data_IF_377646748634
#
_entry.id   IF_377646748634
#
_cell.length_a   1.000
_cell.length_b   1.000
_cell.length_c   1.000
_cell.angle_alpha   90.00
_cell.angle_beta   90.00
_cell.angle_gamma   90.00
#
_symmetry.space_group_name_H-M   'P 1'
#
loop_
_entity.id
_entity.type
_entity.pdbx_description
1 polymer ?
#
# COMPACT_ATOMS: atom_id res chain seq x y z
N UNK A 1 15.95 -8.62 13.79
CA UNK A 1 14.84 -8.05 12.84
C UNK A 1 16.02 -7.07 11.70
N UNK A 2 16.23 -7.36 11.22
CA UNK A 2 17.19 -6.89 9.67
C UNK A 2 15.83 -5.54 9.70
N UNK A 3 16.66 -4.29 9.93
CA UNK A 3 16.11 -2.86 9.42
C UNK A 3 16.38 -2.70 8.23
N UNK A 4 16.49 -3.00 6.88
CA UNK A 4 16.78 -2.31 5.85
C UNK A 4 16.88 -0.88 6.09
N UNK A 5 17.78 -0.22 6.25
CA UNK A 5 17.73 1.40 5.93
C UNK A 5 18.16 1.91 4.59
N UNK A 6 16.65 2.09 4.47
CA UNK A 6 16.25 2.96 2.98
C UNK A 6 16.41 4.58 3.48
N UNK A 7 17.21 5.56 2.83
CA UNK A 7 17.47 6.78 3.75
C UNK A 7 16.41 7.86 2.94
N UNK A 8 14.81 7.45 2.27
CA UNK A 8 14.17 7.98 1.55
C UNK A 8 12.99 7.40 2.08
N UNK A 9 11.65 7.50 3.19
CA UNK A 9 10.72 6.92 3.89
C UNK A 9 9.67 8.01 2.92
N UNK A 10 9.78 7.77 1.22
CA UNK A 10 9.13 7.87 0.55
C UNK A 10 7.37 7.35 0.66
N UNK A 11 6.48 8.07 0.58
CA UNK A 11 4.80 7.21 0.65
C UNK A 11 4.85 6.63 -0.87
N UNK A 12 3.95 5.59 -0.63
CA UNK A 12 3.38 5.08 -2.04
C UNK A 12 3.04 6.18 -3.24
N UNK A 13 2.62 7.00 -2.68
CA UNK A 13 1.76 7.85 -3.43
C UNK A 13 2.98 8.83 -3.94
N UNK A 14 4.15 8.60 -3.64
CA UNK A 14 5.22 9.33 -4.65
C UNK A 14 6.00 8.57 -5.20
N UNK A 15 5.34 7.62 -5.46
CA UNK A 15 5.78 6.57 -6.70
C UNK A 15 5.11 7.15 -7.67
N UNK A 16 5.59 7.93 -8.71
CA UNK A 16 5.37 8.67 -10.11
C UNK A 16 4.68 7.68 -10.96
N UNK A 17 5.71 6.60 -11.27
CA UNK A 17 5.53 5.56 -12.37
C UNK A 17 5.64 4.35 -11.39
N UNK A 18 4.56 3.51 -10.92
CA UNK A 18 3.97 2.43 -10.49
C UNK A 18 4.25 1.40 -11.40
N UNK A 19 3.69 1.38 -12.52
CA UNK A 19 4.27 0.29 -13.86
C UNK A 19 5.60 0.28 -13.83
N UNK A 20 7.08 1.54 -14.40
CA UNK A 20 8.05 1.12 -14.31
C UNK A 20 8.93 1.07 -12.71
N UNK A 21 8.02 1.11 -11.60
CA UNK A 21 8.68 0.79 -10.27
C UNK A 21 8.07 -0.97 -10.28
N UNK A 22 7.01 -1.56 -10.93
CA UNK A 22 7.11 -2.98 -10.73
C UNK A 22 7.99 -3.34 -11.78
N UNK A 23 8.23 -3.16 -13.20
CA UNK A 23 8.93 -3.93 -13.79
C UNK A 23 10.53 -3.78 -13.31
N UNK A 24 10.99 -2.51 -12.84
CA UNK A 24 12.44 -2.89 -12.28
C UNK A 24 12.07 -3.92 -11.03
N UNK A 25 11.76 -3.86 -10.29
CA UNK A 25 11.51 -4.86 -8.91
C UNK A 25 11.27 -6.27 -9.45
N UNK A 26 10.65 -6.38 -10.90
CA UNK A 26 10.46 -7.75 -11.45
C UNK A 26 11.78 -8.36 -11.59
N UNK A 27 12.14 -7.26 -12.49
CA UNK A 27 13.69 -7.19 -12.95
C UNK A 27 14.93 -7.96 -11.86
N UNK A 28 15.07 -7.43 -10.77
CA UNK A 28 15.68 -7.48 -9.71
C UNK A 28 15.31 -8.65 -9.03
N UNK A 29 14.27 -9.23 -8.99
CA UNK A 29 13.95 -10.95 -8.94
C UNK A 29 14.10 -11.79 -9.78
N UNK A 30 14.42 -11.71 -11.06
CA UNK A 30 14.57 -12.53 -12.12
C UNK A 30 13.61 -13.01 -12.70
N UNK A 31 12.32 -12.38 -12.29
CA UNK A 31 11.00 -12.69 -12.71
C UNK A 31 11.22 -11.65 -14.07
N UNK A 32 9.83 -12.36 -15.29
CA UNK A 32 9.57 -11.87 -16.63
C UNK A 32 9.52 -10.00 -16.34
N UNK A 33 10.20 -9.02 -16.84
CA UNK A 33 9.92 -7.94 -16.64
C UNK A 33 8.62 -6.86 -17.66
N UNK A 34 8.05 -7.77 -18.58
CA UNK A 34 6.91 -7.53 -18.98
C UNK A 34 5.74 -7.11 -18.43
N UNK A 35 4.81 -6.48 -18.03
CA UNK A 35 3.59 -5.94 -17.60
C UNK A 35 2.89 -6.66 -19.09
N UNK A 36 1.90 -7.06 -18.63
CA UNK A 36 0.17 -7.24 -19.46
C UNK A 36 -0.86 -6.74 -18.91
N UNK A 37 -2.24 -7.19 -19.85
CA UNK A 37 -3.32 -6.15 -19.95
C UNK A 37 -3.47 -6.63 -18.09
N UNK A 38 -3.46 -8.13 -17.40
CA UNK A 38 -3.65 -7.96 -16.39
C UNK A 38 -2.81 -7.34 -15.13
N UNK A 39 -1.68 -7.56 -15.31
CA UNK A 39 -0.58 -6.36 -14.36
C UNK A 39 -1.51 -4.85 -14.32
N UNK A 40 -2.19 -4.62 -15.44
CA UNK A 40 -2.38 -3.26 -15.50
C UNK A 40 -3.94 -2.91 -14.67
N UNK A 41 -4.77 -3.97 -14.66
CA UNK A 41 -5.48 -3.68 -13.86
C UNK A 41 -5.43 -3.40 -12.24
N UNK A 42 -4.69 -3.96 -11.56
CA UNK A 42 -4.33 -3.81 -10.64
C UNK A 42 -3.17 -3.00 -9.99
N UNK A 43 -2.22 -2.49 -11.35
CA UNK A 43 -1.77 -1.32 -11.04
C UNK A 43 -2.66 -0.14 -11.12
N UNK A 44 -3.10 0.04 -11.77
CA UNK A 44 -4.82 0.80 -11.45
C UNK A 44 -5.22 1.16 -10.35
N UNK A 45 -5.87 -0.06 -9.83
CA UNK A 45 -6.08 -0.22 -8.46
C UNK A 45 -5.33 0.23 -7.33
N UNK A 46 -3.95 0.22 -7.29
CA UNK A 46 -2.37 0.71 -6.81
C UNK A 46 -2.46 2.20 -6.87
N UNK A 47 -2.82 2.80 -8.16
CA UNK A 47 -2.63 4.06 -8.40
C UNK A 47 -4.09 4.92 -7.57
N UNK A 48 -5.24 4.38 -7.46
CA UNK A 48 -6.45 4.70 -7.00
C UNK A 48 -6.25 4.70 -5.50
N UNK A 49 -5.63 3.59 -4.87
CA UNK A 49 -5.44 3.89 -3.22
C UNK A 49 -4.52 4.76 -2.85
N UNK A 50 -3.44 5.08 -3.77
CA UNK A 50 -2.52 5.86 -3.55
C UNK A 50 -2.95 7.49 -3.54
N UNK A 51 -3.59 7.64 -4.35
CA UNK A 51 -4.39 8.91 -4.40
C UNK A 51 -5.11 8.96 -3.49
N UNK A 52 -6.17 8.01 -2.77
CA UNK A 52 -7.29 7.97 -1.67
C UNK A 52 -6.49 8.24 -0.71
N UNK A 53 -5.15 7.98 -0.46
CA UNK A 53 -4.12 7.94 0.53
C UNK A 53 -3.72 9.25 0.97
N UNK A 54 -3.13 9.67 0.12
CA UNK A 54 -2.91 11.58 -0.41
C UNK A 54 -3.84 12.08 0.42
N UNK A 55 -5.20 12.10 0.06
CA UNK A 55 -6.35 12.90 0.19
C UNK A 55 -6.78 12.77 1.61
N UNK A 56 -6.30 11.06 2.55
CA UNK A 56 -6.85 11.19 3.82
C UNK A 56 -5.43 12.05 4.52
N UNK A 57 -4.73 11.70 4.14
CA UNK A 57 -2.97 12.74 4.62
C UNK A 57 -3.53 14.16 5.00
N UNK A 58 -4.22 14.65 3.66
CA UNK A 58 -4.80 15.82 3.74
C UNK A 58 -5.57 16.54 4.89
N UNK A 59 -6.55 15.70 5.12
CA UNK A 59 -8.03 15.73 5.47
C UNK A 59 -8.00 15.08 6.98
N UNK A 60 -6.94 14.58 7.24
CA UNK A 60 -6.70 14.19 8.80
C UNK A 60 -7.03 15.37 9.95
N UNK A 61 -7.42 15.16 11.22
CA UNK A 61 -7.67 16.24 11.92
C UNK A 61 -7.87 15.23 13.32
N UNK A 62 -7.81 16.55 14.30
CA UNK A 62 -8.17 15.86 15.88
C UNK A 62 -9.76 15.16 15.86
N UNK A 63 -10.19 15.43 14.82
CA UNK A 63 -12.11 15.05 15.19
C UNK A 63 -11.82 13.99 14.27
N UNK A 64 -11.51 13.25 13.69
CA UNK A 64 -11.80 12.09 12.47
C UNK A 64 -10.12 11.21 12.79
N UNK A 65 -9.25 11.97 13.37
CA UNK A 65 -7.76 11.10 13.47
C UNK A 65 -7.86 9.40 13.54
N UNK A 66 -8.64 8.75 14.21
CA UNK A 66 -8.67 7.56 14.68
C UNK A 66 -9.11 6.59 13.57
N UNK A 67 -9.88 7.25 13.19
CA UNK A 67 -10.82 6.71 11.85
C UNK A 67 -9.74 7.19 10.71
N UNK A 68 -9.29 8.40 10.38
CA UNK A 68 -8.65 8.50 9.16
C UNK A 68 -7.01 7.40 9.28
N UNK A 69 -6.64 7.46 10.56
CA UNK A 69 -5.18 6.53 10.82
C UNK A 69 -5.76 5.08 10.67
N UNK A 70 -6.93 4.77 10.70
CA UNK A 70 -7.38 3.21 11.08
C UNK A 70 -6.96 2.93 9.03
N UNK A 71 -7.89 3.72 8.36
CA UNK A 71 -8.35 3.96 7.15
C UNK A 71 -6.56 3.78 6.43
N UNK A 72 -6.45 4.85 6.66
CA UNK A 72 -4.42 4.86 6.29
C UNK A 72 -3.78 3.69 6.15
N UNK A 73 -3.76 2.90 7.39
CA UNK A 73 -2.85 1.42 7.17
C UNK A 73 -3.89 0.55 6.85
N UNK A 74 -4.99 0.56 6.72
CA UNK A 74 -5.78 -0.19 5.61
C UNK A 74 -5.02 -0.14 4.35
N UNK A 75 -5.22 0.71 4.26
CA UNK A 75 -4.45 1.27 2.30
C UNK A 75 -3.49 0.79 2.36
N UNK A 76 -2.73 1.16 3.31
CA UNK A 76 -1.15 1.13 3.11
C UNK A 76 -0.76 -0.65 3.05
N UNK A 77 -1.51 -1.66 4.11
CA UNK A 77 -1.35 -3.05 3.21
C UNK A 77 -2.01 -3.56 2.25
N UNK A 78 -3.12 -2.95 1.73
CA UNK A 78 -3.92 -3.12 0.10
C UNK A 78 -2.57 -2.49 -0.34
N UNK A 79 -1.94 -1.59 -0.39
CA UNK A 79 -1.55 -1.12 -1.48
C UNK A 79 0.16 -1.92 -1.08
N UNK A 80 0.50 -2.21 -0.35
CA UNK A 80 1.82 -3.03 -0.52
C UNK A 80 1.20 -4.42 -0.53
N UNK A 81 0.51 -5.38 -0.80
CA UNK A 81 0.05 -6.85 -0.77
C UNK A 81 -0.08 -6.43 -2.20
N UNK A 82 -0.66 -5.42 -3.07
CA UNK A 82 -0.82 -5.57 -4.44
C UNK A 82 0.61 -5.57 -4.82
N UNK A 83 1.67 -4.89 -4.73
CA UNK A 83 2.90 -4.41 -5.20
C UNK A 83 3.06 -5.62 -4.92
N UNK A 84 3.50 -6.82 -4.11
CA UNK A 84 4.12 -7.76 -3.79
C UNK A 84 3.83 -8.70 -4.77
N UNK A 85 2.45 -8.63 -5.13
CA UNK A 85 1.57 -10.07 -5.84
C UNK A 85 2.35 -9.32 -7.58
N UNK A 86 2.02 -7.45 -7.80
CA UNK A 86 2.33 -7.40 -8.54
C UNK A 86 4.08 -7.74 -9.25
N UNK A 87 4.80 -8.00 -7.92
CA UNK A 87 6.57 -8.21 -8.22
C UNK A 87 6.42 -9.84 -8.39
N UNK A 88 5.37 -10.88 -7.84
CA UNK A 88 6.02 -12.24 -7.92
C UNK A 88 5.26 -12.71 -8.35
N UNK A 89 3.87 -12.30 -8.97
CA UNK A 89 3.02 -13.20 -9.90
C UNK A 89 3.26 -13.12 -11.35
N UNK A 90 2.84 -13.97 -12.14
CA UNK A 90 3.03 -13.68 -13.39
C UNK A 90 0.78 -13.92 -13.36
N UNK A 91 0.04 -12.41 -13.97
CA UNK A 91 -1.26 -13.21 -14.40
C UNK A 91 -2.25 -13.52 -15.18
N UNK A 92 -2.07 -14.32 -16.29
CA UNK A 92 -2.61 -14.79 -17.01
C UNK A 92 -4.03 -14.96 -17.42
N UNK A 93 -4.80 -14.65 -16.95
CA UNK A 93 -6.36 -14.25 -16.94
C UNK A 93 -6.91 -13.69 -15.69
N UNK A 94 -8.36 -13.45 -15.90
CA UNK A 94 -9.18 -12.13 -15.27
C UNK A 94 -9.39 -13.35 -13.54
N UNK A 95 -9.65 -14.83 -13.87
CA UNK A 95 -9.62 -15.63 -12.80
C UNK A 95 -8.81 -15.11 -11.13
N UNK A 96 -7.35 -15.60 -11.57
CA UNK A 96 -6.04 -14.89 -10.86
C UNK A 96 -6.10 -13.47 -10.43
N UNK A 97 -6.22 -12.53 -12.03
CA UNK A 97 -6.81 -10.78 -10.46
C UNK A 97 -7.84 -10.97 -10.01
N UNK A 98 -9.03 -11.73 -10.36
CA UNK A 98 -10.09 -11.43 -8.56
C UNK A 98 -9.80 -12.46 -7.76
N UNK A 99 -9.20 -13.43 -7.97
CA UNK A 99 -8.92 -14.51 -6.54
C UNK A 99 -7.49 -13.16 -5.99
N UNK A 100 -6.53 -12.80 -6.40
CA UNK A 100 -5.69 -11.48 -6.01
C UNK A 100 -6.30 -10.92 -5.32
N UNK A 101 -7.75 -10.07 -5.59
CA UNK A 101 -8.34 -9.16 -5.27
C UNK A 101 -9.06 -9.53 -4.30
N UNK A 102 -9.72 -10.82 -4.63
CA UNK A 102 -10.43 -11.12 -2.97
C UNK A 102 -9.58 -11.52 -1.50
N UNK A 103 -8.42 -11.81 -2.04
CA UNK A 103 -7.25 -12.38 -1.12
C UNK A 103 -6.62 -10.66 -0.19
N UNK A 104 -6.51 -9.91 -1.35
CA UNK A 104 -6.02 -8.24 -0.71
C UNK A 104 -6.86 -8.00 0.43
N UNK A 105 -8.48 -8.05 -0.63
CA UNK A 105 -9.28 -7.34 0.32
C UNK A 105 -9.63 -8.40 1.59
N UNK A 106 -9.74 -9.13 1.38
CA UNK A 106 -10.34 -10.13 2.69
C UNK A 106 -8.72 -10.22 3.77
N UNK A 107 -7.36 -11.03 3.44
CA UNK A 107 -6.32 -11.06 4.37
C UNK A 107 -4.95 -10.23 4.31
N UNK A 108 -5.05 -8.66 3.62
CA UNK A 108 -4.02 -8.55 3.70
C UNK A 108 -3.52 -7.68 4.90
N UNK A 109 -4.89 -6.47 5.48
CA UNK A 109 -4.09 -6.31 6.92
C UNK A 109 -3.84 -7.33 7.92
N UNK A 110 -4.21 -8.56 7.78
CA UNK A 110 -3.75 -9.52 8.80
C UNK A 110 -2.45 -9.69 8.34
N UNK A 111 -1.75 -10.19 6.90
CA UNK A 111 -0.95 -10.14 6.73
C UNK A 111 0.12 -9.27 6.96
N UNK A 112 -0.43 -8.02 6.67
CA UNK A 112 0.82 -7.29 6.50
C UNK A 112 1.42 -6.78 8.21
N UNK A 113 0.50 -6.83 9.06
CA UNK A 113 0.20 -6.50 10.46
C UNK A 113 0.43 -7.96 11.46
N UNK A 114 0.73 -8.76 10.92
CA UNK A 114 1.28 -10.26 11.70
C UNK A 114 1.22 -9.81 12.87
N UNK A 115 0.38 -10.43 14.18
CA UNK A 115 0.81 -10.11 15.76
C UNK A 115 0.16 -8.90 16.08
N UNK A 116 -0.24 -7.67 15.50
CA UNK A 116 -0.88 -6.48 15.82
C UNK A 116 -2.13 -6.37 16.02
N UNK A 117 -2.97 -7.14 17.06
CA UNK A 117 -4.62 -5.93 17.22
C UNK A 117 -4.99 -4.85 17.18
N UNK A 118 -4.65 -4.42 15.53
CA UNK A 118 -4.52 -3.07 15.04
C UNK A 118 -5.88 -2.12 15.63
N UNK A 119 -6.85 -2.63 16.22
CA UNK A 119 -8.02 -1.74 16.46
C UNK A 119 -8.11 -1.65 17.87
N UNK A 120 -7.33 -2.45 18.55
CA UNK A 120 -7.18 -2.40 20.05
C UNK A 120 -5.89 -1.62 20.90
N UNK A 121 -5.24 -0.93 19.36
CA UNK A 121 -4.03 -0.03 19.69
C UNK A 121 -3.96 1.12 19.18
N UNK A 122 -4.81 1.63 18.45
CA UNK A 122 -5.48 3.14 17.88
C UNK A 122 -5.47 4.16 18.79
N UNK A 123 -6.57 3.71 19.71
CA UNK A 123 -6.73 4.73 21.01
C UNK A 123 -5.00 5.49 21.76
N UNK A 124 -4.15 4.67 21.22
CA UNK A 124 -2.90 5.15 22.20
C UNK A 124 -2.28 6.18 21.22
N UNK A 125 -2.57 6.18 20.00
CA UNK A 125 -2.20 7.34 18.74
C UNK A 125 -2.59 8.59 19.48
N UNK A 126 -1.87 9.84 19.55
CA UNK A 126 -2.72 11.07 18.98
C UNK A 126 -1.76 11.96 17.99
N UNK A 127 -2.76 12.78 17.55
CA UNK A 127 -2.23 13.69 16.34
C UNK A 127 -1.44 14.84 16.93
N UNK A 128 -0.29 15.07 16.88
CA UNK A 128 0.91 16.35 16.75
C UNK A 128 0.58 16.92 15.96
N UNK A 129 0.05 17.95 16.22
CA UNK A 129 0.16 19.46 15.50
C UNK A 129 1.57 20.24 15.58
N UNK A 130 2.76 19.65 14.63
CA UNK A 130 3.64 21.15 15.06
C UNK A 130 3.41 22.20 14.52
N UNK A 131 3.09 23.31 15.02
CA UNK A 131 2.95 24.55 14.01
C UNK A 131 4.19 25.44 13.95
N UNK A 132 5.08 25.60 13.21
CA UNK A 132 6.03 26.25 12.97
C UNK A 132 5.47 27.76 12.85
N UNK A 133 5.47 28.18 14.10
CA UNK A 133 5.34 29.96 14.85
C UNK A 133 6.63 30.88 13.41
N UNK A 134 6.09 30.81 11.96
CA UNK A 134 7.08 31.88 11.75
C UNK A 134 6.75 33.21 12.25
#
# INVERSE_FOLDING_TARGET
>A
MIILCFENKGYFFEISDIAGFVEVERKKQCSSATLNTYDYVLINIVKQLSEQQKKLIYLINSKNFNTTLSNLIEMDAKISDYLFFLINCRFENDKEVIECVESVEKDGLRDYYCGLNFSDNINNYKLIVHTTKY
#
